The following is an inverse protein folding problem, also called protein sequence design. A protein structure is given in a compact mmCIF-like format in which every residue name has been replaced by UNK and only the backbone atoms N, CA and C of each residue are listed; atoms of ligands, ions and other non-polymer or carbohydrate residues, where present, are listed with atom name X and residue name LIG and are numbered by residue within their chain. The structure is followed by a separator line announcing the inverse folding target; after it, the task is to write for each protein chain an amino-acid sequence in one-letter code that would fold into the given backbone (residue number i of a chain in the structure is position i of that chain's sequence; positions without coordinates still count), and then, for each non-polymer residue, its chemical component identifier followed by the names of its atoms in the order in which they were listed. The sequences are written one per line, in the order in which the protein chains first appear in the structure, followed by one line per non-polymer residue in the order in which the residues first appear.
data_IF_626938602294
#
_entry.id   IF_626938602294
#
_cell.length_a   1.000
_cell.length_b   1.000
_cell.length_c   1.000
_cell.angle_alpha   90.00
_cell.angle_beta   90.00
_cell.angle_gamma   90.00
#
_symmetry.space_group_name_H-M   'P 1'
#
loop_
_entity.id
_entity.type
_entity.pdbx_description
1 polymer ?
#
# COMPACT_ATOMS: atom_id res chain seq x y z
N UNK A 1 25.91 -8.49 -52.81
CA UNK A 1 25.48 -8.47 -52.10
C UNK A 1 25.03 -8.51 -51.52
N UNK A 2 24.61 -8.22 -51.64
CA UNK A 2 24.01 -7.91 -50.81
C UNK A 2 23.07 -8.11 -49.66
N UNK A 3 23.20 -7.80 -49.15
CA UNK A 3 22.57 -7.79 -48.37
C UNK A 3 22.05 -7.43 -47.48
N UNK A 4 21.90 -7.36 -47.27
CA UNK A 4 21.16 -7.43 -46.75
C UNK A 4 20.71 -7.57 -45.67
N UNK A 5 20.54 -7.13 -45.47
CA UNK A 5 19.95 -7.21 -44.32
C UNK A 5 19.56 -6.58 -43.39
N UNK A 6 19.25 -6.35 -42.80
CA UNK A 6 18.75 -6.32 -42.44
C UNK A 6 17.76 -6.29 -41.72
N UNK A 7 17.72 -6.66 -41.21
CA UNK A 7 16.74 -5.73 -40.46
C UNK A 7 16.86 -6.12 -39.79
N UNK A 8 16.55 -5.77 -39.11
CA UNK A 8 16.05 -5.89 -38.40
C UNK A 8 15.60 -5.64 -37.21
N UNK A 9 15.50 -5.34 -36.88
CA UNK A 9 15.07 -4.85 -36.25
C UNK A 9 14.62 -4.77 -35.82
N UNK A 10 14.04 -4.72 -35.39
CA UNK A 10 12.96 -4.24 -34.75
C UNK A 10 12.58 -4.57 -34.00
N UNK A 11 12.41 -4.45 -33.70
CA UNK A 11 11.85 -5.34 -32.74
C UNK A 11 11.50 -4.49 -32.00
N UNK A 12 11.92 -4.49 -31.19
CA UNK A 12 11.21 -4.71 -30.51
C UNK A 12 10.74 -4.22 -29.86
N UNK A 13 10.60 -3.75 -29.35
CA UNK A 13 10.16 -3.08 -28.68
C UNK A 13 8.98 -3.25 -27.92
N UNK A 14 8.90 -3.03 -27.60
CA UNK A 14 8.22 -2.81 -26.89
C UNK A 14 7.26 -2.76 -26.47
N UNK A 15 7.32 -2.61 -25.49
CA UNK A 15 6.49 -3.17 -24.88
C UNK A 15 6.67 -2.63 -23.96
N UNK A 16 6.51 -2.13 -23.94
CA UNK A 16 6.54 -1.51 -22.79
C UNK A 16 4.81 -1.41 -22.32
N UNK A 17 5.17 -1.93 -21.77
CA UNK A 17 4.32 -1.74 -21.35
C UNK A 17 3.61 -1.10 -20.72
N UNK A 18 3.31 -0.96 -20.96
CA UNK A 18 2.89 0.27 -20.07
C UNK A 18 2.58 -0.54 -18.61
N UNK A 19 2.88 -0.25 -17.78
CA UNK A 19 2.14 -0.10 -17.04
C UNK A 19 1.28 0.82 -16.63
N UNK A 20 0.35 0.21 -16.52
CA UNK A 20 -0.99 1.00 -15.99
C UNK A 20 -0.56 1.32 -14.41
N UNK A 21 -0.75 2.18 -14.29
CA UNK A 21 -1.03 2.74 -12.72
C UNK A 21 -1.42 1.75 -11.92
N UNK A 22 -1.05 0.95 -10.83
CA UNK A 22 -1.65 -0.11 -10.32
C UNK A 22 -1.83 0.33 -9.03
N UNK A 23 -3.34 0.83 -8.86
CA UNK A 23 -3.66 1.06 -7.70
C UNK A 23 -4.55 -0.26 -6.68
N UNK A 24 -4.09 -0.61 -5.33
CA UNK A 24 -5.04 -1.57 -4.77
C UNK A 24 -5.75 -0.87 -3.79
N UNK A 25 -6.93 -1.45 -3.37
CA UNK A 25 -7.23 -1.31 -2.76
C UNK A 25 -8.00 -1.93 -1.78
N UNK A 26 -7.76 -2.43 -0.25
CA UNK A 26 -7.74 -3.26 0.54
C UNK A 26 -8.98 -2.99 1.66
N UNK A 27 -9.51 -3.85 1.97
CA UNK A 27 -10.99 -3.61 3.23
C UNK A 27 -10.24 -4.23 4.07
N UNK A 28 -9.57 -3.65 4.97
CA UNK A 28 -8.93 -4.29 6.73
C UNK A 28 -9.77 -4.24 7.81
N UNK A 29 -11.16 -4.74 8.12
CA UNK A 29 -11.70 -4.52 9.28
C UNK A 29 -11.21 -4.97 10.59
N UNK A 30 -10.08 -5.64 10.57
CA UNK A 30 -10.02 -6.09 11.87
C UNK A 30 -8.69 -5.49 12.73
N UNK A 31 -8.15 -4.62 11.75
CA UNK A 31 -6.60 -4.11 12.67
C UNK A 31 -6.96 -3.06 13.82
N UNK A 32 -8.17 -2.41 13.75
CA UNK A 32 -8.81 -1.83 14.88
C UNK A 32 -10.16 -1.59 15.17
N UNK A 33 -10.53 -1.55 16.38
CA UNK A 33 -11.33 -1.91 16.92
C UNK A 33 -12.71 -0.81 16.30
N UNK A 34 -11.72 0.54 16.19
CA UNK A 34 -12.68 1.30 16.16
C UNK A 34 -12.64 1.91 14.48
N UNK A 35 -12.22 0.77 13.71
CA UNK A 35 -12.26 1.45 12.39
C UNK A 35 -12.40 -0.25 11.43
N UNK A 36 -13.79 -0.12 11.78
CA UNK A 36 -14.16 -1.30 10.96
C UNK A 36 -14.43 -0.77 9.51
N UNK A 37 -14.41 0.28 9.33
CA UNK A 37 -14.20 0.58 7.94
C UNK A 37 -13.34 1.14 7.30
N UNK A 38 -11.81 0.52 7.52
CA UNK A 38 -10.56 0.90 7.18
C UNK A 38 -10.23 0.50 5.74
N UNK A 39 -9.82 1.42 4.99
CA UNK A 39 -9.69 0.51 3.74
C UNK A 39 -8.16 1.24 3.15
N UNK A 40 -7.17 0.20 3.08
CA UNK A 40 -5.47 1.07 2.69
C UNK A 40 -5.64 0.93 1.04
N UNK A 41 -5.08 2.17 1.15
CA UNK A 41 -4.85 2.00 -0.73
C UNK A 41 -3.29 2.61 -0.61
N UNK A 42 -3.09 1.74 -2.14
CA UNK A 42 -1.49 0.89 -2.37
C UNK A 42 -1.35 1.21 -3.38
N UNK A 43 -0.50 2.69 -3.79
CA UNK A 43 -0.64 3.02 -5.56
C UNK A 43 1.00 2.81 -5.44
N UNK A 44 0.99 1.63 -6.21
CA UNK A 44 2.42 1.38 -6.77
C UNK A 44 3.47 2.77 -7.42
N UNK A 45 2.42 3.26 -8.51
CA UNK A 45 3.15 4.11 -9.49
C UNK A 45 3.99 5.36 -8.62
N UNK A 46 2.60 5.66 -7.48
CA UNK A 46 3.46 6.93 -6.92
C UNK A 46 4.56 6.85 -5.47
N UNK A 47 4.42 5.08 -4.86
CA UNK A 47 5.84 4.71 -4.15
C UNK A 47 4.66 5.24 -2.52
N UNK A 48 3.45 4.66 -2.78
CA UNK A 48 2.91 5.57 -1.61
C UNK A 48 1.63 4.56 -1.00
N UNK A 49 1.34 4.72 0.13
CA UNK A 49 0.25 4.07 1.10
C UNK A 49 -0.78 4.87 1.53
N UNK A 50 -1.81 4.86 1.74
CA UNK A 50 -2.57 5.46 2.37
C UNK A 50 -3.68 4.54 3.39
N UNK A 51 -4.02 4.85 4.75
CA UNK A 51 -4.84 4.72 5.25
C UNK A 51 -6.52 5.66 5.34
N UNK A 52 -7.48 4.93 5.22
CA UNK A 52 -8.60 5.95 4.76
C UNK A 52 -9.72 4.87 5.75
N UNK A 53 -10.21 5.75 6.99
CA UNK A 53 -11.00 5.19 7.76
C UNK A 53 -12.42 6.92 8.21
N UNK A 54 -13.46 6.81 7.61
CA UNK A 54 -14.27 7.72 7.99
C UNK A 54 -14.67 7.86 9.58
N UNK A 55 -14.83 6.58 10.49
CA UNK A 55 -15.05 6.47 11.55
C UNK A 55 -14.05 7.16 12.64
N UNK A 56 -12.69 7.07 12.26
CA UNK A 56 -11.65 7.03 13.29
C UNK A 56 -10.92 8.80 12.37
N UNK A 57 -10.25 9.48 13.45
CA UNK A 57 -10.33 10.74 13.34
C UNK A 57 -8.60 10.50 12.36
N UNK A 58 -7.62 11.27 12.84
CA UNK A 58 -6.87 11.97 11.90
C UNK A 58 -5.60 10.51 12.19
N UNK A 59 -5.89 9.53 13.24
CA UNK A 59 -4.67 8.49 13.78
C UNK A 59 -4.60 7.31 12.09
N UNK A 60 -5.99 6.97 11.31
CA UNK A 60 -5.93 5.94 10.54
C UNK A 60 -6.80 7.05 9.43
N UNK A 61 -5.89 8.05 9.35
CA UNK A 61 -6.04 8.68 7.73
C UNK A 61 -5.35 9.23 7.57
N UNK A 62 -3.96 8.91 6.41
CA UNK A 62 -2.83 9.45 6.15
C UNK A 62 -2.68 8.91 4.89
N UNK A 63 -1.04 9.48 4.57
CA UNK A 63 -0.72 9.30 3.37
C UNK A 63 0.93 8.66 3.69
N UNK A 64 1.31 7.84 3.74
CA UNK A 64 3.31 8.17 3.54
C UNK A 64 3.75 7.20 2.50
N UNK A 65 4.68 8.04 2.38
CA UNK A 65 5.53 7.15 1.24
C UNK A 65 6.13 5.19 1.50
N UNK A 66 5.76 4.52 0.48
CA UNK A 66 5.73 2.56 0.58
C UNK A 66 6.87 2.75 -0.33
N UNK A 67 7.32 1.56 0.60
CA UNK A 67 8.36 0.43 -0.20
C UNK A 67 7.44 -0.78 -0.60
N UNK A 68 7.62 -0.72 -1.75
CA UNK A 68 7.12 -2.32 -2.80
C UNK A 68 8.08 -3.26 -2.88
N UNK A 69 7.92 -4.18 -2.17
CA UNK A 69 9.42 -5.39 -2.33
C UNK A 69 8.26 -6.14 -2.82
N UNK A 70 9.04 -7.67 -3.35
CA UNK A 70 8.40 -8.62 -4.42
C UNK A 70 7.24 -9.36 -2.90
N UNK A 71 7.51 -9.29 -1.82
CA UNK A 71 6.71 -9.85 -0.92
C UNK A 71 5.73 -9.51 -0.20
N UNK A 72 6.17 -8.21 -0.02
CA UNK A 72 5.46 -7.09 0.87
C UNK A 72 5.37 -5.77 0.51
N UNK A 73 4.16 -5.09 1.02
CA UNK A 73 4.50 -3.57 1.39
C UNK A 73 4.64 -2.74 2.67
N UNK A 74 5.47 -2.03 2.59
CA UNK A 74 5.70 -1.94 4.32
C UNK A 74 5.88 -0.04 4.31
N UNK A 75 5.50 0.86 5.00
CA UNK A 75 5.58 2.33 5.23
C UNK A 75 5.31 2.27 6.90
N UNK A 76 6.25 3.68 7.06
CA UNK A 76 5.98 4.17 8.49
C UNK A 76 5.21 5.33 8.57
N UNK A 77 4.22 5.63 9.70
CA UNK A 77 4.29 6.82 10.58
C UNK A 77 4.15 6.81 11.40
N UNK A 78 5.04 8.13 11.74
CA UNK A 78 6.01 8.17 13.24
C UNK A 78 5.20 9.40 13.77
N UNK A 79 4.98 9.53 15.10
CA UNK A 79 4.69 10.45 15.90
C UNK A 79 6.01 10.96 17.08
N UNK A 80 5.63 12.10 17.74
CA UNK A 80 6.94 11.94 19.02
C UNK A 80 7.14 10.76 19.69
N UNK A 81 6.09 10.57 20.22
CA UNK A 81 6.29 9.15 21.08
C UNK A 81 5.65 7.69 20.82
N UNK A 82 5.68 7.62 19.55
CA UNK A 82 4.90 6.26 18.79
C UNK A 82 5.58 6.22 17.38
N UNK A 83 6.36 5.28 17.48
CA UNK A 83 6.97 4.99 15.80
C UNK A 83 5.73 3.46 15.51
N UNK A 84 5.45 4.05 14.58
CA UNK A 84 4.39 2.63 13.66
C UNK A 84 4.90 2.21 12.27
N UNK A 85 4.72 1.15 12.44
CA UNK A 85 5.10 0.31 10.76
C UNK A 85 4.11 -0.65 10.54
N UNK A 86 3.97 -0.77 8.97
CA UNK A 86 2.88 -1.22 8.83
C UNK A 86 3.34 -2.16 7.45
N UNK A 87 2.85 -2.88 7.68
CA UNK A 87 3.25 -4.25 6.22
C UNK A 87 2.02 -4.62 6.13
N UNK A 88 2.29 -5.18 4.59
CA UNK A 88 0.74 -5.97 3.87
C UNK A 88 1.62 -6.73 2.93
N UNK A 89 1.12 -8.73 3.73
CA UNK A 89 1.71 -9.57 2.62
C UNK A 89 0.98 -9.45 1.37
N UNK A 90 1.73 -9.39 0.33
CA UNK A 90 1.20 -9.48 -1.14
C UNK A 90 0.93 -10.73 -1.69
N UNK A 91 1.35 -11.82 -1.14
CA UNK A 91 0.25 -13.19 -0.77
C UNK A 91 -1.01 -13.36 0.15
N UNK A 92 -1.02 -13.11 1.18
CA UNK A 92 -2.32 -13.64 1.73
C UNK A 92 -3.12 -12.12 2.42
N UNK A 93 -2.55 -11.11 1.98
CA UNK A 93 -3.05 -9.42 2.20
C UNK A 93 -3.13 -9.64 3.64
N UNK A 94 -2.50 -9.93 4.63
CA UNK A 94 -2.44 -9.64 6.16
C UNK A 94 -1.65 -8.37 6.21
N UNK A 95 -2.54 -7.12 6.81
CA UNK A 95 -2.20 -6.00 7.35
C UNK A 95 -1.25 -6.04 8.65
N UNK A 96 -0.54 -5.71 9.06
CA UNK A 96 0.43 -5.50 10.11
C UNK A 96 -0.01 -3.79 10.68
N UNK A 97 0.12 -3.97 11.73
CA UNK A 97 0.72 -2.32 12.63
C UNK A 97 1.65 -2.94 13.76
N UNK A 98 3.00 -2.45 13.86
CA UNK A 98 3.47 -2.56 14.90
C UNK A 98 3.62 -1.31 15.39
N UNK A 99 3.48 -1.16 16.58
CA UNK A 99 3.86 -0.19 17.22
C UNK A 99 4.77 0.23 18.36
N UNK A 100 5.75 0.68 18.52
CA UNK A 100 6.67 1.17 19.75
C UNK A 100 6.62 2.21 20.28
N UNK A 101 6.54 2.50 21.78
CA UNK A 101 6.26 3.39 22.20
C UNK A 101 7.21 3.75 23.20
N UNK A 102 7.65 4.91 23.17
CA UNK A 102 9.19 5.47 23.77
C UNK A 102 8.76 5.47 25.48
N UNK A 103 7.84 5.92 25.76
CA UNK A 103 7.21 6.30 27.08
C UNK A 103 7.53 4.64 28.06
N UNK A 104 6.99 3.81 27.41
CA UNK A 104 6.99 2.23 28.00
C UNK A 104 7.65 1.41 27.71
N UNK A 105 8.54 1.26 26.45
CA UNK A 105 9.44 1.12 25.67
C UNK A 105 9.08 -0.16 25.79
N UNK A 106 7.88 -0.46 25.07
CA UNK A 106 6.64 -1.21 25.01
C UNK A 106 6.70 -1.69 23.22
N UNK A 107 6.68 -3.05 22.71
CA UNK A 107 5.98 -2.75 21.51
C UNK A 107 4.83 -3.82 21.37
N UNK A 108 3.93 -3.53 20.54
CA UNK A 108 2.59 -3.98 20.89
C UNK A 108 2.57 -4.15 18.78
N UNK A 109 2.07 -5.39 18.73
CA UNK A 109 1.22 -5.40 17.15
C UNK A 109 -0.46 -5.98 17.11
N UNK A 110 -1.05 -5.31 15.98
CA UNK A 110 -2.39 -6.01 15.37
C UNK A 110 -2.37 -6.36 14.00
N UNK A 111 -3.01 -7.19 13.73
CA UNK A 111 -3.24 -7.69 12.52
C UNK A 111 -4.58 -7.79 12.04
N UNK A 112 -4.80 -7.63 10.81
CA UNK A 112 -6.10 -7.54 9.72
C UNK A 112 -5.72 -8.59 9.03
N UNK A 113 -6.62 -9.38 8.55
CA UNK A 113 -6.74 -10.16 6.93
C UNK A 113 -7.73 -9.00 6.39
N UNK A 114 -7.23 -8.71 5.03
CA UNK A 114 -7.90 -7.69 4.14
C UNK A 114 -7.92 -8.44 2.83
N UNK A 115 -9.13 -7.90 2.19
CA UNK A 115 -9.50 -8.60 1.03
C UNK A 115 -9.62 -6.99 0.11
N UNK A 116 -9.66 -7.59 -1.25
CA UNK A 116 -9.60 -6.86 -2.28
C UNK A 116 -10.90 -6.01 -2.09
N UNK A 117 -10.78 -4.76 -2.09
CA UNK A 117 -12.19 -3.35 -2.41
C UNK A 117 -12.21 -3.04 -3.35
N UNK A 118 -13.48 -2.15 -3.57
CA UNK A 118 -13.48 -1.35 -4.82
C UNK A 118 -12.76 0.01 -4.69
N UNK A 119 -12.65 0.92 -5.22
CA UNK A 119 -12.49 2.30 -4.28
C UNK A 119 -13.91 3.03 -3.66
N UNK A 120 -13.45 3.63 -2.45
CA UNK A 120 -14.41 4.14 -2.20
C UNK A 120 -15.15 5.16 -2.95
N UNK A 121 -16.55 4.94 -2.54
CA UNK A 121 -17.85 5.86 -2.75
C UNK A 121 -17.25 7.60 -2.92
N UNK A 122 -16.64 8.11 -3.79
CA UNK A 122 -16.68 9.73 -3.60
C UNK A 122 -18.07 10.09 -3.71
N UNK A 123 -18.43 11.26 -3.09
CA UNK A 123 -19.64 12.11 -3.00
C UNK A 123 -19.13 13.08 -4.50
N UNK A 124 -20.11 13.19 -5.33
CA UNK A 124 -19.88 13.92 -6.45
C UNK A 124 -19.97 15.81 -6.09
N UNK A 125 -20.27 16.03 -4.95
CA UNK A 125 -19.98 17.59 -4.32
C UNK A 125 -20.38 17.53 -2.91
#
# INVERSE_FOLDING_TARGET
MKNLLLGLCISLIGFSSLATAKITYLSCPYLDERAPDLIVVLDQNNGSASLQSPSMGSGLNFTAPAAFGPSEVTWRKDSKKYKQTYSVDRATLVLKRTTYSEMSNTTHSEVSDCKISKPPKQNKF
#
